data_IF_201714207078
#
_entry.id   IF_201714207078
#
_cell.length_a   1.000
_cell.length_b   1.000
_cell.length_c   1.000
_cell.angle_alpha   90.00
_cell.angle_beta   90.00
_cell.angle_gamma   90.00
#
_symmetry.space_group_name_H-M   'P 1'
#
loop_
_entity.id
_entity.type
_entity.pdbx_description
1 polymer ?
#
# COMPACT_ATOMS: atom_id res chain seq x y z
N UNK A 1 18.66 -14.12 -10.11
CA UNK A 1 17.58 -13.23 -10.06
C UNK A 1 16.92 -14.02 -9.68
N UNK A 2 16.27 -13.83 -8.34
CA UNK A 2 14.66 -14.53 -8.18
C UNK A 2 13.29 -13.78 -9.03
N UNK A 3 12.69 -14.85 -9.30
CA UNK A 3 11.47 -14.20 -9.98
C UNK A 3 10.34 -13.95 -8.78
N UNK A 4 9.45 -12.25 -9.65
CA UNK A 4 8.78 -12.15 -8.62
C UNK A 4 7.47 -13.03 -8.52
N UNK A 5 7.29 -12.66 -7.56
CA UNK A 5 5.94 -13.91 -6.61
C UNK A 5 4.94 -13.70 -7.27
N UNK A 6 4.18 -14.03 -7.71
CA UNK A 6 2.14 -13.22 -8.18
C UNK A 6 1.58 -12.56 -7.07
N UNK A 7 2.20 -13.19 -5.77
CA UNK A 7 1.15 -12.08 -4.53
C UNK A 7 1.49 -11.13 -4.55
N UNK A 8 3.23 -10.75 -4.93
CA UNK A 8 3.68 -9.37 -5.25
C UNK A 8 3.23 -8.47 -6.24
N UNK A 9 3.01 -9.01 -7.47
CA UNK A 9 2.43 -8.40 -8.55
C UNK A 9 0.79 -8.30 -8.55
N UNK A 10 0.38 -8.98 -7.70
CA UNK A 10 -1.07 -8.77 -7.85
C UNK A 10 -1.43 -7.58 -6.61
N UNK A 11 -0.54 -7.65 -5.18
CA UNK A 11 -0.79 -6.37 -4.17
C UNK A 11 -0.44 -5.44 -4.84
N UNK A 12 0.75 -5.12 -5.59
CA UNK A 12 1.39 -4.26 -6.53
C UNK A 12 0.41 -3.37 -6.80
N UNK A 13 -0.38 -3.88 -7.92
CA UNK A 13 -0.91 -3.68 -9.02
C UNK A 13 -2.44 -3.21 -8.10
N UNK A 14 -2.85 -3.77 -7.11
CA UNK A 14 -3.87 -3.36 -6.56
C UNK A 14 -3.84 -2.02 -6.13
N UNK A 15 -2.75 -1.95 -5.06
CA UNK A 15 -2.23 -0.65 -4.52
C UNK A 15 -2.11 0.67 -5.67
N UNK A 16 -1.41 0.23 -6.85
CA UNK A 16 -1.23 1.39 -8.00
C UNK A 16 -2.97 1.58 -8.08
N UNK A 17 -3.88 0.73 -8.57
CA UNK A 17 -4.97 0.73 -9.10
C UNK A 17 -6.01 1.54 -8.04
N UNK A 18 -6.00 1.01 -7.32
CA UNK A 18 -6.82 1.46 -6.13
C UNK A 18 -6.29 2.97 -5.63
N UNK A 19 -5.39 3.20 -5.17
CA UNK A 19 -4.15 4.69 -4.93
C UNK A 19 -4.55 5.83 -6.11
N UNK A 20 -4.40 5.36 -7.61
CA UNK A 20 -4.69 6.49 -8.91
C UNK A 20 -6.01 6.51 -8.53
N UNK A 21 -7.23 5.69 -8.83
CA UNK A 21 -8.57 5.58 -8.46
C UNK A 21 -8.83 6.74 -7.99
N UNK A 22 -8.39 6.51 -6.17
CA UNK A 22 -8.52 7.30 -5.15
C UNK A 22 -8.03 8.74 -5.26
N UNK A 23 -6.75 8.88 -6.18
CA UNK A 23 -6.30 10.08 -6.35
C UNK A 23 -6.93 11.11 -6.85
N UNK A 24 -7.53 10.09 -8.26
CA UNK A 24 -8.50 10.83 -9.51
C UNK A 24 -9.61 11.55 -8.72
N UNK A 25 -10.14 10.71 -8.19
CA UNK A 25 -11.62 10.75 -7.71
C UNK A 25 -11.22 12.27 -6.36
N UNK A 26 -10.57 12.46 -5.74
CA UNK A 26 -9.99 13.05 -4.86
C UNK A 26 -9.63 14.69 -5.22
N UNK A 27 -9.35 14.67 -6.49
CA UNK A 27 -8.60 15.73 -7.51
C UNK A 27 -10.10 16.51 -8.35
N UNK A 28 -11.29 15.40 -8.42
CA UNK A 28 -12.21 15.98 -9.24
C UNK A 28 -13.21 17.17 -8.55
N UNK A 29 -12.97 18.17 -8.59
CA UNK A 29 -14.04 19.51 -8.59
C UNK A 29 -15.56 19.34 -8.13
N UNK A 30 -16.12 17.71 -8.30
CA UNK A 30 -17.78 17.23 -8.19
C UNK A 30 -17.32 17.34 -6.91
N UNK A 31 -16.41 16.94 -5.86
CA UNK A 31 -17.65 16.76 -4.67
C UNK A 31 -16.69 17.91 -3.54
N UNK A 32 -17.77 18.34 -2.72
CA UNK A 32 -17.48 19.92 -1.94
C UNK A 32 -17.06 18.90 -0.71
N UNK A 33 -16.57 18.00 -0.45
CA UNK A 33 -15.27 17.26 1.04
C UNK A 33 -14.39 17.77 0.72
N UNK A 34 -13.68 18.74 1.83
CA UNK A 34 -12.63 18.91 1.89
C UNK A 34 -11.25 17.96 1.99
N UNK A 35 -10.43 17.91 0.89
CA UNK A 35 -9.44 17.26 1.02
C UNK A 35 -8.40 17.89 1.26
N UNK A 36 -7.99 17.09 2.40
CA UNK A 36 -6.52 17.50 3.13
C UNK A 36 -5.40 16.95 2.41
N UNK A 37 -4.26 17.94 1.92
CA UNK A 37 -3.32 17.42 1.43
C UNK A 37 -2.65 16.50 1.46
N UNK A 38 -2.50 16.30 3.08
CA UNK A 38 -1.77 14.81 3.88
C UNK A 38 -2.72 13.44 3.24
N UNK A 39 -4.35 13.42 2.72
CA UNK A 39 -5.13 12.67 2.18
C UNK A 39 -4.38 12.08 0.80
N UNK A 40 -4.48 13.36 -0.32
CA UNK A 40 -3.52 12.84 -1.49
C UNK A 40 -2.03 12.66 -1.10
N UNK A 41 -1.46 13.27 -0.31
CA UNK A 41 0.15 12.49 -0.30
C UNK A 41 0.02 10.77 0.27
N UNK A 42 -0.86 10.86 0.89
CA UNK A 42 -1.10 9.25 1.12
C UNK A 42 -1.16 8.57 -0.11
N UNK A 43 -2.18 8.60 -1.27
CA UNK A 43 -2.04 8.04 -1.99
C UNK A 43 -0.86 8.09 -3.16
N UNK A 44 -0.49 9.21 -2.89
CA UNK A 44 0.87 9.33 -4.16
C UNK A 44 1.62 8.35 -3.40
N UNK A 45 1.51 8.28 -1.94
CA UNK A 45 3.10 7.28 -1.20
C UNK A 45 2.12 5.77 -1.30
N UNK A 46 1.08 5.36 -1.35
CA UNK A 46 0.78 4.28 -2.13
C UNK A 46 0.64 3.96 -3.27
N UNK A 47 0.86 4.49 -4.19
CA UNK A 47 1.31 4.24 -5.65
C UNK A 47 2.96 3.97 -6.09
N UNK A 48 3.30 4.93 -5.66
CA UNK A 48 4.86 4.73 -5.48
C UNK A 48 4.98 3.60 -4.72
N UNK A 49 4.93 3.19 -3.63
CA UNK A 49 4.84 1.55 -3.09
C UNK A 49 4.76 0.31 -3.76
N UNK A 50 3.25 0.56 -4.80
CA UNK A 50 3.57 -0.58 -5.74
C UNK A 50 4.41 -0.43 -6.66
N UNK A 51 4.56 0.78 -7.40
CA UNK A 51 5.17 0.84 -8.87
C UNK A 51 6.76 0.03 -8.24
N UNK A 52 7.22 0.27 -7.07
CA UNK A 52 8.97 0.30 -6.59
C UNK A 52 8.83 -1.15 -6.20
N UNK A 53 7.72 -1.62 -5.29
CA UNK A 53 7.67 -3.21 -5.09
C UNK A 53 7.49 -3.81 -6.59
N UNK A 54 6.95 -4.00 -7.51
CA UNK A 54 7.09 -4.48 -8.94
C UNK A 54 8.35 -4.43 -8.96
N UNK A 55 9.53 -3.38 -8.82
CA UNK A 55 10.94 -3.53 -9.20
C UNK A 55 11.50 -4.39 -8.56
N UNK A 56 11.10 -4.28 -7.16
CA UNK A 56 11.53 -5.43 -6.08
C UNK A 56 12.78 -4.65 -5.13
N UNK A 57 12.18 -3.22 -5.28
CA UNK A 57 13.06 -2.40 -4.35
C UNK A 57 12.57 -2.66 -2.82
N UNK A 58 13.30 -2.90 -1.92
CA UNK A 58 13.04 -3.40 -0.78
C UNK A 58 12.59 -1.99 0.14
N UNK A 59 12.69 -0.82 0.18
CA UNK A 59 12.46 0.65 0.65
C UNK A 59 10.97 0.78 0.60
N UNK A 60 10.56 0.16 -0.76
CA UNK A 60 8.95 0.56 -0.99
C UNK A 60 8.44 -0.60 -0.31
N UNK A 61 8.61 -1.60 0.03
CA UNK A 61 7.85 -2.29 1.11
C UNK A 61 8.22 -2.29 2.67
N UNK A 62 8.93 -1.03 2.79
CA UNK A 62 8.94 -0.55 4.33
C UNK A 62 8.52 0.36 4.07
N UNK A 63 8.04 0.99 3.20
CA UNK A 63 7.22 2.47 2.83
C UNK A 63 5.41 1.66 2.64
N UNK A 64 5.22 0.62 2.33
CA UNK A 64 4.07 0.31 2.22
C UNK A 64 3.55 -0.51 3.64
N UNK A 65 4.45 -0.84 4.79
CA UNK A 65 4.41 -1.54 6.30
C UNK A 65 4.18 0.28 6.73
N UNK A 66 4.81 1.08 6.77
CA UNK A 66 4.50 2.84 7.04
C UNK A 66 3.40 2.74 6.78
N UNK A 67 2.51 3.18 5.51
CA UNK A 67 1.71 3.35 4.72
C UNK A 67 0.46 2.40 5.94
N UNK A 68 0.78 1.42 6.10
CA UNK A 68 -0.40 0.36 6.66
C UNK A 68 -0.49 0.67 8.00
N UNK A 69 0.67 1.25 8.84
CA UNK A 69 0.56 1.55 10.00
C UNK A 69 0.01 3.05 10.25
N UNK A 70 -0.06 3.84 9.26
CA UNK A 70 -0.81 4.96 9.51
C UNK A 70 -2.58 4.86 9.01
N UNK A 71 -2.53 3.75 8.36
CA UNK A 71 -3.75 3.49 8.23
C UNK A 71 -4.77 2.80 9.37
N UNK A 72 -3.73 2.27 10.05
CA UNK A 72 -4.61 1.24 11.62
C UNK A 72 -4.57 2.44 12.28
N UNK A 73 -3.91 3.31 12.51
CA UNK A 73 -3.92 4.72 13.33
C UNK A 73 -5.17 5.02 12.89
N UNK A 74 -5.99 5.88 12.07
CA UNK A 74 -6.52 6.37 11.05
C UNK A 74 -8.21 5.35 11.31
N UNK A 75 -7.61 3.98 11.22
CA UNK A 75 -8.64 3.82 11.03
C UNK A 75 -9.46 3.25 12.57
N UNK A 76 -8.51 3.57 13.58
CA UNK A 76 -8.78 2.99 15.20
C UNK A 76 -9.56 4.26 15.11
N UNK A 77 -9.53 5.31 15.05
CA UNK A 77 -9.92 6.35 15.21
C UNK A 77 -11.37 6.81 14.40
N UNK A 78 -11.81 5.74 13.74
CA UNK A 78 -13.19 5.64 12.66
C UNK A 78 -14.01 4.35 13.53
N UNK A 79 -13.56 3.91 14.89
CA UNK A 79 -14.60 2.68 15.45
C UNK A 79 -13.82 1.71 15.17
N UNK A 80 -14.33 0.56 16.33
CA UNK A 80 -13.51 -0.91 16.46
C UNK A 80 -13.60 -1.94 14.80
N UNK A 81 -14.71 -1.48 14.43
CA UNK A 81 -15.65 -2.47 13.44
C UNK A 81 -14.32 -2.08 11.82
N UNK A 82 -14.45 -1.02 11.68
CA UNK A 82 -13.10 -0.18 10.84
C UNK A 82 -12.22 -1.03 10.97
N UNK A 83 -11.87 -0.54 12.54
CA UNK A 83 -10.52 -1.03 12.55
C UNK A 83 -10.04 -2.41 12.38
N UNK A 84 -11.02 -3.22 12.68
CA UNK A 84 -10.92 -4.72 12.70
C UNK A 84 -10.75 -4.96 11.16
N UNK A 85 -11.55 -4.45 10.24
CA UNK A 85 -11.69 -4.98 8.93
C UNK A 85 -10.35 -4.57 8.44
N UNK A 86 -9.47 -3.40 8.81
CA UNK A 86 -8.49 -2.86 8.25
C UNK A 86 -7.31 -3.87 8.90
N UNK A 87 -7.29 -4.33 10.12
CA UNK A 87 -6.41 -5.44 10.53
C UNK A 87 -6.32 -6.62 9.88
N UNK A 88 -7.59 -7.23 9.52
CA UNK A 88 -7.72 -8.30 8.66
C UNK A 88 -7.37 -8.26 7.03
N UNK A 89 -7.34 -7.30 6.72
CA UNK A 89 -6.65 -6.91 5.30
C UNK A 89 -5.51 -6.46 5.24
N UNK A 90 -4.64 -5.67 5.78
CA UNK A 90 -3.54 -5.74 6.07
C UNK A 90 -2.46 -6.78 6.53
N UNK A 91 -2.99 -7.47 7.27
CA UNK A 91 -2.23 -9.04 7.86
C UNK A 91 -2.33 -9.76 6.72
N UNK A 92 -3.05 -10.07 5.98
CA UNK A 92 -3.22 -11.09 4.58
C UNK A 92 -1.72 -10.33 3.97
N UNK A 93 -1.70 -8.58 3.40
CA UNK A 93 -1.19 -8.34 2.77
C UNK A 93 0.18 -8.40 3.51
N UNK A 94 0.84 -8.31 4.76
CA UNK A 94 2.05 -8.64 5.27
C UNK A 94 2.31 -10.15 5.08
N UNK A 95 1.61 -10.65 5.82
CA UNK A 95 1.69 -11.89 5.61
C UNK A 95 2.58 -12.26 3.84
N UNK A 96 2.04 -11.79 3.13
CA UNK A 96 2.36 -12.02 1.65
C UNK A 96 3.52 -11.04 1.13
N UNK A 97 3.45 -9.55 1.58
CA UNK A 97 5.24 -9.31 0.72
C UNK A 97 5.87 -9.50 2.23
N UNK A 98 6.34 -10.10 3.03
CA UNK A 98 7.04 -11.00 3.94
C UNK A 98 7.14 -12.32 3.66
N UNK A 99 6.58 -12.74 2.87
CA UNK A 99 7.03 -14.49 2.43
C UNK A 99 8.55 -14.75 2.23
N UNK A 100 8.97 -16.36 2.19
CA UNK A 100 9.71 -16.54 2.32
C UNK A 100 10.48 -16.29 0.60
N UNK A 101 9.14 -16.57 -0.53
CA UNK A 101 9.40 -16.22 -1.73
C UNK A 101 9.89 -14.57 -2.53
N UNK A 102 8.67 -14.27 -1.70
CA UNK A 102 9.28 -12.22 -1.78
C UNK A 102 10.23 -11.75 -0.78
N UNK A 103 10.83 -12.54 0.17
CA UNK A 103 12.12 -11.75 0.69
C UNK A 103 13.26 -12.29 0.05
N UNK A 104 13.07 -13.62 -1.08
CA UNK A 104 14.09 -13.79 -1.81
C UNK A 104 13.83 -12.78 -2.93
N UNK A 105 12.50 -12.19 -3.26
CA UNK A 105 12.95 -11.25 -4.21
C UNK A 105 13.76 -10.21 -4.27
N UNK A 106 13.19 -9.19 -3.02
CA UNK A 106 13.49 -8.48 -2.92
C UNK A 106 15.09 -7.82 -2.28
N UNK A 107 15.72 -9.41 -1.74
CA UNK A 107 16.99 -9.49 -1.55
C UNK A 107 17.70 -9.59 -2.65
N UNK A 108 17.18 -10.38 -3.43
CA UNK A 108 18.20 -9.69 -5.12
C UNK A 108 18.27 -8.99 -5.59
N UNK A 109 17.33 -7.46 -5.06
CA UNK A 109 17.07 -5.96 -5.52
C UNK A 109 17.52 -4.83 -4.59
N UNK A 110 17.86 -5.72 -3.35
CA UNK A 110 17.97 -4.32 -2.53
C UNK A 110 19.38 -3.09 -3.17
N UNK A 111 18.91 -2.09 -2.56
CA UNK A 111 19.79 -0.93 -2.86
C UNK A 111 19.54 -0.29 -1.61
#
# INVERSE_FOLDING_TARGET
>A
MNPRPRSITIISWLFIIFGSIALVYGLLPLRDIPSHWYVHLSRILQIVAGVFMLYGRNWARLLLVAWIAFHLVVGALHGAVTLAMHVAIFSVILFFIFRRDANAFFAGRSV
#
